data_IF_136658728647
#
_entry.id   IF_136658728647
#
_cell.length_a   1.000
_cell.length_b   1.000
_cell.length_c   1.000
_cell.angle_alpha   90.00
_cell.angle_beta   90.00
_cell.angle_gamma   90.00
#
_symmetry.space_group_name_H-M   'P 1'
#
loop_
_entity.id
_entity.type
_entity.pdbx_description
1 polymer ?
#
# COMPACT_ATOMS: atom_id res chain seq x y z
N UNK A 1 7.21 23.58 40.64
CA UNK A 1 7.52 22.52 40.38
C UNK A 1 7.13 21.71 39.02
N UNK A 2 7.77 22.28 38.11
CA UNK A 2 7.77 21.35 36.30
C UNK A 2 8.11 19.97 36.87
N UNK A 3 7.29 19.12 36.85
CA UNK A 3 7.24 17.66 36.58
C UNK A 3 7.96 17.64 35.13
N UNK A 4 8.89 17.36 35.07
CA UNK A 4 9.78 16.65 33.28
C UNK A 4 9.45 15.54 33.44
N UNK A 5 8.64 14.47 32.99
CA UNK A 5 8.53 13.16 32.67
C UNK A 5 9.70 12.76 32.09
N UNK A 6 10.60 11.90 32.74
CA UNK A 6 11.79 11.34 31.63
C UNK A 6 11.40 10.89 30.29
N UNK A 7 12.24 11.34 29.51
CA UNK A 7 12.78 11.25 27.80
C UNK A 7 11.91 9.65 27.19
N UNK A 8 12.17 8.65 27.80
CA UNK A 8 11.70 7.36 27.82
C UNK A 8 10.24 7.07 27.59
N UNK A 9 9.65 8.07 28.79
CA UNK A 9 8.41 7.62 29.31
C UNK A 9 7.63 8.49 28.42
N UNK A 10 7.93 9.82 27.78
CA UNK A 10 7.52 10.73 26.62
C UNK A 10 7.09 9.52 25.46
N UNK A 11 8.74 9.03 24.70
CA UNK A 11 8.41 8.04 23.63
C UNK A 11 7.76 6.80 23.94
N UNK A 12 7.56 6.45 24.79
CA UNK A 12 6.16 5.30 25.14
C UNK A 12 4.94 5.82 25.20
N UNK A 13 4.79 6.95 25.64
CA UNK A 13 3.31 7.47 25.85
C UNK A 13 3.42 8.15 24.30
N UNK A 14 4.02 8.51 23.35
CA UNK A 14 3.28 8.92 22.01
C UNK A 14 3.29 7.58 21.36
N UNK A 15 4.26 6.68 21.25
CA UNK A 15 3.47 5.01 20.58
C UNK A 15 2.43 5.06 21.18
N UNK A 16 2.58 4.77 22.43
CA UNK A 16 0.57 4.24 22.73
C UNK A 16 -0.20 4.97 22.38
N UNK A 17 0.11 6.43 22.63
CA UNK A 17 -0.96 6.95 21.45
C UNK A 17 -1.14 7.39 20.42
N UNK A 18 0.11 6.93 19.09
CA UNK A 18 -0.63 6.61 18.14
C UNK A 18 -1.05 5.11 17.76
N UNK A 19 -0.69 4.04 18.58
CA UNK A 19 -1.57 3.03 18.36
C UNK A 19 -3.24 3.53 18.90
N UNK A 20 -3.16 4.11 19.64
CA UNK A 20 -4.49 4.67 19.87
C UNK A 20 -5.68 5.38 19.05
N UNK A 21 -4.71 6.09 18.27
CA UNK A 21 -5.32 6.87 17.50
C UNK A 21 -5.66 6.17 16.46
N UNK A 22 -4.37 5.07 15.89
CA UNK A 22 -4.86 4.15 14.68
C UNK A 22 -5.86 3.38 14.82
N UNK A 23 -6.04 3.15 15.79
CA UNK A 23 -7.25 2.08 16.24
C UNK A 23 -8.52 2.62 16.15
N UNK A 24 -8.80 4.15 16.95
CA UNK A 24 -9.81 4.98 17.02
C UNK A 24 -9.82 4.92 15.76
N UNK A 25 -8.94 5.17 14.49
CA UNK A 25 -9.17 5.61 13.21
C UNK A 25 -9.87 4.41 12.23
N UNK A 26 -9.90 3.58 12.89
CA UNK A 26 -10.21 2.34 11.85
C UNK A 26 -11.79 1.67 12.43
N UNK A 27 -11.91 2.10 14.28
CA UNK A 27 -12.97 1.98 14.32
C UNK A 27 -14.25 2.52 13.91
N UNK A 28 -13.84 3.95 13.88
CA UNK A 28 -14.42 4.97 13.26
C UNK A 28 -14.69 4.58 12.11
N UNK A 29 -13.84 4.34 10.96
CA UNK A 29 -14.04 3.95 9.68
C UNK A 29 -15.17 2.76 9.82
N UNK A 30 -14.92 1.55 10.52
CA UNK A 30 -15.68 0.43 10.40
C UNK A 30 -16.73 1.01 11.14
N UNK A 31 -17.42 1.57 11.98
CA UNK A 31 -18.47 1.56 12.63
C UNK A 31 -19.35 3.18 11.63
N UNK A 32 -18.58 3.61 10.53
CA UNK A 32 -19.11 4.32 9.61
C UNK A 32 -19.52 3.23 8.59
N UNK A 33 -18.59 2.46 8.04
CA UNK A 33 -19.14 1.37 7.50
C UNK A 33 -19.86 0.29 7.43
N UNK A 34 -20.43 -0.21 8.48
CA UNK A 34 -21.19 -1.24 9.05
C UNK A 34 -22.61 -0.43 10.00
N UNK A 35 -22.84 0.77 10.24
CA UNK A 35 -23.81 1.13 11.05
C UNK A 35 -24.90 0.93 10.41
N UNK A 36 -25.15 1.08 9.24
CA UNK A 36 -26.63 0.76 8.23
C UNK A 36 -26.60 -0.52 7.76
N UNK A 37 -25.96 -2.03 7.79
CA UNK A 37 -26.13 -2.87 7.75
C UNK A 37 -26.93 -3.98 8.52
N UNK A 38 -27.69 -4.46 8.13
CA UNK A 38 -28.80 -5.36 8.40
C UNK A 38 -27.86 -6.66 7.68
N UNK A 39 -27.75 -7.47 9.44
CA UNK A 39 -26.78 -8.63 9.73
C UNK A 39 -27.29 -10.07 8.39
N UNK A 40 -28.84 -10.09 8.72
CA UNK A 40 -29.08 -10.98 8.04
C UNK A 40 -29.37 -11.06 6.16
N UNK A 41 -28.91 -9.83 5.70
CA UNK A 41 -28.90 -9.59 3.91
C UNK A 41 -27.13 -9.89 3.74
N UNK A 42 -26.39 -9.36 4.93
CA UNK A 42 -24.58 -9.58 4.58
C UNK A 42 -24.36 -10.92 4.51
N UNK A 43 -25.50 -11.81 5.76
CA UNK A 43 -24.67 -13.80 5.67
C UNK A 43 -25.31 -14.07 4.86
N UNK A 44 -26.78 -13.65 4.53
CA UNK A 44 -27.36 -14.24 3.10
C UNK A 44 -26.42 -13.86 1.81
N UNK A 45 -26.06 -13.02 1.51
CA UNK A 45 -25.23 -12.08 0.39
C UNK A 45 -23.81 -12.91 0.48
N UNK A 46 -23.35 -13.24 1.96
CA UNK A 46 -21.61 -13.82 1.60
C UNK A 46 -21.97 -15.33 1.09
N UNK A 47 -23.31 -15.81 1.81
CA UNK A 47 -23.87 -17.08 1.70
C UNK A 47 -23.64 -17.71 -0.25
N UNK A 48 -24.55 -16.42 -1.08
CA UNK A 48 -24.83 -15.99 -2.61
C UNK A 48 -23.88 -16.31 -2.88
N UNK A 49 -22.51 -15.88 -2.50
CA UNK A 49 -21.33 -15.32 -3.28
C UNK A 49 -20.71 -16.90 -3.69
N UNK A 50 -19.90 -16.97 -5.17
CA UNK A 50 -19.21 -18.10 -5.39
C UNK A 50 -17.37 -18.01 -5.18
N UNK A 51 -17.77 -19.00 -4.24
CA UNK A 51 -16.50 -19.07 -3.16
C UNK A 51 -14.77 -19.62 -3.85
N UNK A 52 -15.61 -20.32 -4.99
CA UNK A 52 -13.99 -20.39 -6.32
C UNK A 52 -13.00 -19.64 -6.86
N UNK A 53 -13.83 -18.33 -7.07
CA UNK A 53 -13.15 -17.17 -7.41
C UNK A 53 -12.73 -16.16 -6.13
N UNK A 54 -12.98 -16.37 -4.98
CA UNK A 54 -12.65 -16.16 -3.59
C UNK A 54 -10.99 -17.01 -3.60
N UNK A 55 -11.06 -18.03 -3.87
CA UNK A 55 -9.84 -19.20 -3.72
C UNK A 55 -8.92 -18.66 -5.41
N UNK A 56 -9.66 -18.07 -6.44
CA UNK A 56 -8.30 -17.32 -7.35
C UNK A 56 -8.18 -16.31 -7.08
N UNK A 57 -8.87 -15.51 -6.51
CA UNK A 57 -8.39 -14.18 -5.78
C UNK A 57 -7.01 -14.42 -4.49
N UNK A 58 -7.22 -15.15 -3.76
CA UNK A 58 -6.15 -15.51 -2.88
C UNK A 58 -5.09 -16.28 -3.69
N UNK A 59 -5.01 -17.33 -4.36
CA UNK A 59 -4.05 -17.66 -4.97
C UNK A 59 -3.76 -16.66 -6.22
N UNK A 60 -3.95 -15.45 -6.64
CA UNK A 60 -3.35 -14.35 -7.14
C UNK A 60 -2.88 -13.63 -6.49
N UNK A 61 -3.63 -13.14 -5.07
CA UNK A 61 -2.64 -12.56 -4.33
C UNK A 61 -1.09 -13.23 -3.65
N UNK A 62 -1.00 -14.61 -3.71
CA UNK A 62 0.13 -15.20 -3.17
C UNK A 62 1.19 -15.43 -4.37
N UNK A 63 0.78 -15.30 -5.38
CA UNK A 63 1.82 -15.17 -7.06
C UNK A 63 2.02 -13.87 -6.64
N UNK A 64 1.04 -13.02 -6.31
CA UNK A 64 1.55 -11.03 -6.44
C UNK A 64 2.33 -11.02 -5.13
N UNK A 65 2.41 -11.52 -3.93
CA UNK A 65 3.94 -12.07 -3.15
C UNK A 65 5.17 -11.97 -3.71
N UNK A 66 5.18 -13.10 -4.32
CA UNK A 66 6.09 -14.00 -4.92
C UNK A 66 6.60 -12.79 -6.13
N UNK A 67 5.83 -12.31 -6.91
CA UNK A 67 6.23 -11.43 -7.74
C UNK A 67 6.70 -9.78 -7.18
N UNK A 68 6.53 -9.73 -6.26
CA UNK A 68 6.91 -8.60 -5.35
C UNK A 68 8.51 -8.67 -4.74
N UNK A 69 8.46 -10.15 -4.42
CA UNK A 69 9.63 -10.58 -3.39
C UNK A 69 10.75 -10.44 -4.99
N UNK A 70 10.48 -10.93 -6.13
CA UNK A 70 11.63 -11.23 -7.40
C UNK A 70 11.57 -9.80 -8.08
N UNK A 71 10.65 -8.74 -7.92
CA UNK A 71 11.00 -6.98 -8.25
C UNK A 71 11.91 -6.33 -7.02
N UNK A 72 11.59 -6.87 -5.55
CA UNK A 72 12.40 -6.03 -4.96
C UNK A 72 13.84 -6.69 -5.08
N UNK A 73 14.01 -8.22 -4.71
CA UNK A 73 15.40 -8.53 -4.88
C UNK A 73 16.56 -7.72 -6.26
N UNK A 74 15.39 -7.55 -7.19
CA UNK A 74 16.12 -6.78 -8.26
C UNK A 74 17.24 -5.33 -7.96
N UNK A 75 16.42 -4.85 -6.86
CA UNK A 75 16.58 -3.50 -6.37
C UNK A 75 17.90 -3.57 -5.30
N UNK A 76 17.74 -5.11 -4.74
CA UNK A 76 18.53 -5.64 -3.57
C UNK A 76 20.24 -5.97 -4.22
N UNK A 77 20.03 -6.30 -4.89
CA UNK A 77 21.04 -7.02 -6.33
C UNK A 77 22.56 -6.09 -6.20
N UNK A 78 22.50 -4.71 -6.87
CA UNK A 78 23.56 -3.94 -6.36
C UNK A 78 23.69 -3.24 -5.22
N UNK A 79 23.41 -4.30 -3.81
CA UNK A 79 23.58 -3.61 -2.61
C UNK A 79 24.34 -5.18 -2.12
N UNK A 80 23.36 -6.19 -2.18
CA UNK A 80 24.40 -7.34 -2.26
C UNK A 80 23.58 -8.59 -2.64
N UNK A 81 24.31 -9.89 -3.67
CA UNK A 81 24.16 -9.99 -4.39
C UNK A 81 23.95 -11.74 -3.70
N UNK A 82 24.34 -11.93 -2.49
CA UNK A 82 23.87 -12.80 -1.70
C UNK A 82 22.31 -13.88 -1.18
N UNK A 83 21.49 -12.51 -1.56
CA UNK A 83 20.30 -12.18 -0.90
C UNK A 83 19.45 -13.54 -1.84
N UNK A 84 18.71 -14.38 -1.28
CA UNK A 84 18.48 -15.24 -1.86
C UNK A 84 16.53 -15.12 -2.41
N UNK A 85 16.18 -15.48 -3.67
CA UNK A 85 14.59 -15.06 -3.54
C UNK A 85 14.05 -15.35 -2.42
N UNK A 86 13.96 -16.57 -2.00
CA UNK A 86 13.29 -17.35 -0.48
C UNK A 86 13.55 -16.22 0.68
N UNK A 87 14.65 -15.80 0.65
CA UNK A 87 14.96 -14.54 1.67
C UNK A 87 14.06 -13.34 1.51
N UNK A 88 14.14 -12.99 0.68
CA UNK A 88 13.46 -11.63 -0.31
C UNK A 88 12.07 -11.87 0.29
N UNK A 89 11.39 -13.20 0.07
CA UNK A 89 10.03 -13.72 -0.18
C UNK A 89 9.61 -13.89 1.10
N UNK A 90 10.10 -14.22 2.14
CA UNK A 90 10.29 -13.86 3.39
C UNK A 90 9.87 -13.07 4.55
N UNK A 91 10.92 -11.93 3.95
CA UNK A 91 11.18 -10.97 4.01
C UNK A 91 9.72 -9.78 3.84
N UNK A 92 9.42 -9.95 2.43
CA UNK A 92 8.20 -9.81 2.10
C UNK A 92 7.07 -9.64 2.94
N UNK A 93 6.90 -11.33 3.22
CA UNK A 93 5.81 -11.85 3.84
C UNK A 93 5.17 -11.39 4.90
N UNK A 94 6.97 -11.78 6.27
CA UNK A 94 6.58 -11.07 7.24
C UNK A 94 6.61 -9.50 7.08
N UNK A 95 6.80 -8.58 6.65
CA UNK A 95 6.45 -7.10 6.56
C UNK A 95 4.84 -7.03 6.49
N UNK A 96 4.74 -7.61 5.35
CA UNK A 96 2.86 -7.99 4.95
C UNK A 96 1.99 -8.26 6.27
N UNK A 97 2.59 -9.38 6.99
CA UNK A 97 1.83 -9.92 8.66
C UNK A 97 1.74 -8.54 9.47
N UNK A 98 3.20 -8.33 9.45
CA UNK A 98 3.66 -6.96 10.71
C UNK A 98 2.72 -5.84 10.76
N UNK A 99 2.27 -5.37 9.27
CA UNK A 99 1.53 -4.48 8.81
C UNK A 99 0.17 -4.29 9.45
N UNK A 100 -0.66 -5.46 9.79
CA UNK A 100 -1.92 -5.70 11.15
C UNK A 100 -1.65 -5.81 12.22
N UNK A 101 -0.54 -5.65 12.42
CA UNK A 101 -0.05 -5.30 14.49
C UNK A 101 -0.19 -3.98 14.25
N UNK A 102 1.19 -3.07 13.37
CA UNK A 102 1.03 -1.87 13.61
C UNK A 102 1.31 -1.30 12.05
N UNK A 103 0.60 -0.13 11.59
CA UNK A 103 0.61 0.18 10.42
C UNK A 103 2.08 0.91 10.17
N UNK A 104 2.26 0.23 8.36
CA UNK A 104 3.58 0.45 8.14
C UNK A 104 4.60 0.21 8.98
N UNK A 105 5.20 -0.64 10.13
CA UNK A 105 5.90 -1.22 10.37
C UNK A 105 6.78 -2.61 9.36
N UNK A 106 6.01 -2.85 8.86
CA UNK A 106 6.26 -3.78 7.94
C UNK A 106 7.48 -3.60 6.76
N UNK A 107 7.40 -2.43 6.62
CA UNK A 107 8.91 -1.71 6.09
C UNK A 107 9.84 -1.90 6.48
N UNK A 108 10.05 -1.73 7.91
CA UNK A 108 10.85 -1.87 8.81
C UNK A 108 11.07 -3.08 8.96
N UNK A 109 10.61 -4.28 9.10
CA UNK A 109 10.39 -5.71 9.62
C UNK A 109 11.19 -6.12 8.53
N UNK A 110 10.87 -5.52 7.19
CA UNK A 110 11.36 -6.79 6.10
C UNK A 110 12.89 -6.09 6.05
N UNK A 111 13.03 -5.04 6.02
CA UNK A 111 14.58 -4.43 5.89
C UNK A 111 15.17 -5.59 7.11
N UNK A 112 14.88 -5.47 8.24
CA UNK A 112 15.56 -6.14 9.11
C UNK A 112 15.61 -7.77 8.70
N UNK A 113 14.58 -8.00 8.04
CA UNK A 113 15.05 -9.86 7.74
C UNK A 113 16.28 -9.45 6.53
N UNK A 114 16.57 -8.79 5.49
CA UNK A 114 17.17 -8.78 4.50
C UNK A 114 18.52 -8.56 5.49
N UNK A 115 19.00 -7.68 6.13
CA UNK A 115 20.08 -7.32 7.06
C UNK A 115 20.63 -8.53 7.93
N UNK A 116 20.05 -8.79 8.36
CA UNK A 116 20.29 -10.32 8.98
C UNK A 116 20.83 -11.84 8.24
N UNK A 117 20.49 -11.76 7.39
CA UNK A 117 20.50 -12.47 6.08
C UNK A 117 21.73 -12.20 5.32
N UNK A 118 21.85 -10.96 5.05
CA UNK A 118 23.13 -10.82 4.42
C UNK A 118 24.38 -11.51 4.43
N UNK A 119 25.09 -11.91 3.97
CA UNK A 119 26.68 -12.37 4.21
C UNK A 119 27.39 -11.48 4.53
N UNK A 120 28.76 -11.96 5.12
CA UNK A 120 29.24 -10.56 5.28
C UNK A 120 30.78 -11.64 4.14
N UNK A 121 31.32 -10.35 3.97
CA UNK A 121 33.09 -10.94 3.53
C UNK A 121 33.06 -12.76 3.44
N UNK A 122 33.52 -13.23 2.87
CA UNK A 122 34.51 -14.18 2.98
C UNK A 122 35.50 -14.55 1.65
N UNK A 123 36.37 -15.58 1.88
CA UNK A 123 37.39 -15.90 1.22
C UNK A 123 36.72 -16.37 -0.44
N UNK A 124 36.15 -16.53 -0.74
CA UNK A 124 35.32 -16.22 -2.12
C UNK A 124 34.82 -15.78 -2.99
N UNK A 125 34.33 -14.38 -1.88
CA UNK A 125 33.92 -13.53 -2.42
C UNK A 125 34.50 -12.09 -1.31
N UNK A 126 35.99 -11.68 -1.90
CA UNK A 126 36.28 -10.62 -1.00
C UNK A 126 35.82 -9.21 -1.30
N UNK A 127 35.02 -9.24 -2.12
CA UNK A 127 34.63 -7.82 -2.22
C UNK A 127 33.07 -7.71 -1.76
N UNK A 128 32.62 -8.73 -1.18
CA UNK A 128 31.06 -8.67 -0.57
C UNK A 128 31.14 -7.95 0.20
N UNK A 129 30.13 -6.85 0.73
CA UNK A 129 29.39 -6.05 1.34
C UNK A 129 28.21 -6.32 2.16
N UNK A 130 28.47 -6.74 3.41
CA UNK A 130 27.14 -7.06 4.15
C UNK A 130 25.99 -5.81 4.07
N UNK A 131 24.97 -5.90 3.55
CA UNK A 131 23.82 -4.78 3.22
C UNK A 131 23.85 -4.33 4.65
N UNK A 132 23.55 -2.74 4.35
CA UNK A 132 23.82 -2.37 5.67
C UNK A 132 22.49 -1.78 5.62
N UNK A 133 21.34 -1.64 6.96
CA UNK A 133 19.80 -1.67 6.74
C UNK A 133 19.20 -0.18 6.16
N UNK A 134 20.34 0.88 6.22
CA UNK A 134 20.04 2.25 5.60
C UNK A 134 19.99 2.11 4.05
N UNK A 135 20.68 1.25 3.59
CA UNK A 135 20.70 0.99 1.77
C UNK A 135 19.33 0.19 1.55
N UNK A 136 19.24 -0.87 2.54
CA UNK A 136 17.97 -1.82 2.30
C UNK A 136 16.74 -1.16 2.33
N UNK A 137 16.33 0.04 3.67
CA UNK A 137 15.70 0.81 3.43
C UNK A 137 15.44 1.83 2.30
N UNK A 138 16.49 2.76 1.80
CA UNK A 138 16.48 3.05 0.74
C UNK A 138 15.74 2.62 -0.79
N UNK A 139 15.84 1.12 -0.64
CA UNK A 139 15.56 0.08 -1.83
C UNK A 139 13.34 0.08 -1.36
N UNK A 140 13.33 -0.02 -0.09
CA UNK A 140 12.06 -0.33 0.23
C UNK A 140 11.62 1.39 -0.28
N UNK A 141 11.74 2.56 0.20
CA UNK A 141 11.48 4.05 -0.55
C UNK A 141 11.25 3.40 -1.36
N UNK A 142 12.06 3.13 -2.42
CA UNK A 142 12.18 3.05 -3.98
C UNK A 142 11.02 2.62 -4.57
N UNK A 143 10.62 1.30 -4.30
CA UNK A 143 9.80 0.26 -4.16
C UNK A 143 8.16 1.33 -4.12
N UNK A 144 8.37 1.78 -2.60
CA UNK A 144 7.05 2.19 -2.63
C UNK A 144 6.61 3.86 -3.18
N UNK A 145 7.76 4.53 -4.03
CA UNK A 145 7.86 5.60 -4.64
C UNK A 145 7.07 5.10 -5.76
N UNK A 146 7.53 4.30 -6.13
CA UNK A 146 7.19 3.25 -7.33
C UNK A 146 5.85 2.49 -8.03
N UNK A 147 5.71 2.17 -7.12
CA UNK A 147 4.08 1.66 -7.07
C UNK A 147 3.37 2.85 -6.80
N UNK A 148 3.24 3.93 -5.55
CA UNK A 148 2.33 4.90 -5.82
C UNK A 148 2.93 5.68 -7.08
N UNK A 149 3.73 6.01 -7.80
CA UNK A 149 3.17 6.32 -9.29
C UNK A 149 3.10 5.50 -10.41
N UNK A 150 2.86 4.19 -10.63
CA UNK A 150 2.17 2.98 -11.34
C UNK A 150 1.06 3.64 -10.54
N UNK A 151 0.60 3.18 -9.65
CA UNK A 151 -0.95 3.50 -9.63
C UNK A 151 -1.76 5.02 -9.95
N UNK A 152 -0.46 6.18 -9.44
CA UNK A 152 -1.45 7.53 -9.66
C UNK A 152 -1.75 7.31 -11.43
N UNK A 153 -0.63 7.05 -12.23
CA UNK A 153 -0.40 6.77 -13.54
C UNK A 153 -1.27 5.70 -13.87
N UNK A 154 -2.05 4.57 -13.61
CA UNK A 154 -3.02 3.69 -13.65
C UNK A 154 -4.21 4.52 -13.45
N UNK A 155 -4.42 4.90 -12.24
CA UNK A 155 -5.78 5.52 -12.02
C UNK A 155 -6.24 6.82 -13.22
N UNK A 156 -5.06 7.44 -13.33
CA UNK A 156 -5.61 8.62 -14.33
C UNK A 156 -5.55 8.46 -15.59
N UNK A 157 -4.91 7.06 -16.13
CA UNK A 157 -5.96 6.47 -17.50
C UNK A 157 -6.89 6.26 -17.58
N UNK A 158 -7.39 5.42 -16.57
CA UNK A 158 -8.56 5.11 -16.04
C UNK A 158 -10.12 5.96 -16.26
N UNK A 159 -9.48 6.98 -15.35
CA UNK A 159 -10.52 8.41 -14.76
C UNK A 159 -10.70 9.42 -16.14
N UNK A 160 -8.90 9.34 -17.11
CA UNK A 160 -9.39 10.28 -18.59
C UNK A 160 -10.08 9.18 -19.67
N UNK A 161 -9.72 7.74 -19.34
CA UNK A 161 -10.30 6.76 -20.38
C UNK A 161 -11.80 6.52 -20.44
N UNK A 162 -12.28 6.72 -19.19
CA UNK A 162 -13.56 6.91 -18.66
C UNK A 162 -14.19 7.87 -17.80
N UNK A 163 -13.77 9.03 -19.11
CA UNK A 163 -13.79 10.49 -18.20
C UNK A 163 -15.58 10.38 -17.39
N UNK A 164 -16.42 10.39 -18.33
CA UNK A 164 -17.76 10.36 -18.08
C UNK A 164 -18.39 9.74 -17.22
N UNK A 165 -17.82 8.36 -16.84
CA UNK A 165 -18.23 7.79 -15.65
C UNK A 165 -17.35 7.80 -14.71
N UNK A 166 -16.17 7.78 -14.65
CA UNK A 166 -15.07 7.72 -13.64
C UNK A 166 -14.83 8.94 -13.22
N UNK A 167 -14.93 10.17 -14.14
CA UNK A 167 -14.76 11.85 -13.57
C UNK A 167 -15.81 12.49 -13.05
N UNK A 168 -16.92 11.81 -13.41
CA UNK A 168 -18.06 12.29 -12.64
C UNK A 168 -18.18 11.81 -11.26
N UNK A 169 -18.23 10.54 -10.37
CA UNK A 169 -17.70 10.35 -9.44
C UNK A 169 -17.01 11.42 -8.86
N UNK A 170 -15.74 11.57 -9.44
CA UNK A 170 -14.80 12.44 -8.28
C UNK A 170 -15.22 13.73 -8.75
N UNK A 171 -15.78 14.23 -8.93
CA UNK A 171 -16.72 15.90 -9.32
C UNK A 171 -17.72 15.47 -8.68
N UNK A 172 -18.22 14.96 -8.25
CA UNK A 172 -19.66 15.02 -7.73
C UNK A 172 -19.54 14.27 -6.30
N UNK A 173 -18.50 13.41 -5.84
CA UNK A 173 -18.42 13.27 -4.48
C UNK A 173 -17.70 13.20 -4.01
N UNK A 174 -16.49 14.39 -4.46
CA UNK A 174 -14.99 14.85 -3.95
C UNK A 174 -15.14 16.29 -4.26
N UNK A 175 -15.33 16.58 -5.41
CA UNK A 175 -15.18 18.19 -5.68
C UNK A 175 -16.63 19.06 -5.54
N UNK A 176 -17.97 18.58 -6.02
CA UNK A 176 -18.55 19.24 -5.48
C UNK A 176 -19.05 19.70 -3.99
N UNK A 177 -19.09 18.83 -3.45
CA UNK A 177 -19.06 18.89 -1.71
C UNK A 177 -18.15 19.62 -1.31
N UNK A 178 -16.96 19.86 -1.80
CA UNK A 178 -15.84 20.38 -1.52
C UNK A 178 -15.88 22.57 -2.06
N UNK A 179 -16.04 22.38 -3.58
CA UNK A 179 -16.78 24.04 -3.64
C UNK A 179 -17.79 24.40 -3.29
N UNK A 180 -19.11 23.61 -3.03
CA UNK A 180 -20.29 23.89 -2.45
C UNK A 180 -19.93 24.53 -0.91
N UNK A 181 -19.07 24.12 0.08
CA UNK A 181 -18.51 24.57 1.17
C UNK A 181 -17.56 25.53 1.24
N UNK A 182 -16.50 25.98 0.20
CA UNK A 182 -15.64 27.09 0.28
C UNK A 182 -15.68 27.89 -1.05
N UNK A 183 -16.77 27.65 -1.82
CA UNK A 183 -16.78 28.88 -2.90
C UNK A 183 -15.89 29.50 -4.01
N UNK A 184 -14.90 28.56 -3.82
CA UNK A 184 -13.27 28.77 -4.67
C UNK A 184 -13.49 27.96 -5.59
N UNK A 185 -12.87 28.49 -6.66
CA UNK A 185 -12.68 27.69 -7.93
C UNK A 185 -11.58 27.15 -7.96
N UNK A 186 -11.80 25.69 -8.61
CA UNK A 186 -10.49 24.36 -8.44
C UNK A 186 -9.44 25.22 -8.65
N UNK A 187 -8.82 25.64 -9.82
CA UNK A 187 -7.53 26.29 -10.19
C UNK A 187 -7.15 27.32 -8.88
N UNK A 188 -7.79 27.91 -7.79
CA UNK A 188 -7.08 28.42 -6.99
C UNK A 188 -6.73 27.12 -5.83
N UNK A 189 -7.17 26.47 -5.57
CA UNK A 189 -6.84 25.04 -5.12
C UNK A 189 -5.65 24.44 -5.49
N UNK A 190 -5.58 24.34 -6.57
CA UNK A 190 -4.68 23.36 -7.46
C UNK A 190 -3.29 24.63 -7.11
N UNK A 191 -3.41 25.45 -7.82
CA UNK A 191 -2.59 26.49 -7.54
C UNK A 191 -1.88 26.74 -6.01
N UNK A 192 -2.29 26.81 -5.21
CA UNK A 192 -2.03 26.82 -3.66
C UNK A 192 -1.32 25.91 -3.11
N UNK A 193 -1.90 24.58 -3.46
CA UNK A 193 -1.24 23.64 -3.51
C UNK A 193 0.22 23.36 -4.34
N UNK A 194 -0.16 23.49 -5.71
CA UNK A 194 1.39 23.65 -6.09
C UNK A 194 2.22 25.20 -5.96
N UNK A 195 2.14 26.03 -5.24
CA UNK A 195 2.59 26.54 -4.52
C UNK A 195 3.20 26.64 -3.24
N UNK A 196 2.41 25.98 -1.86
CA UNK A 196 3.09 25.25 -1.40
C UNK A 196 3.75 23.80 -1.39
N UNK A 197 3.48 23.56 -2.78
CA UNK A 197 4.80 21.90 -2.75
C UNK A 197 5.75 22.85 -2.99
N UNK A 198 6.01 23.76 -4.16
CA UNK A 198 7.24 24.31 -4.70
C UNK A 198 7.89 25.04 -3.76
N UNK A 199 7.46 25.73 -2.79
CA UNK A 199 7.30 26.50 -1.41
C UNK A 199 8.64 25.56 -0.34
N UNK A 200 7.56 24.59 0.25
CA UNK A 200 8.03 23.29 0.48
C UNK A 200 9.86 22.85 -0.11
N UNK A 201 9.42 22.46 -1.41
CA UNK A 201 10.47 22.22 -2.27
C UNK A 201 11.78 22.88 -1.65
N UNK A 202 11.29 24.02 -2.24
CA UNK A 202 12.41 25.59 -2.03
C UNK A 202 12.56 25.69 -0.28
N UNK A 203 12.24 26.20 0.33
CA UNK A 203 12.39 25.81 1.83
C UNK A 203 13.46 24.52 2.21
N UNK A 204 13.08 23.34 1.88
CA UNK A 204 14.12 21.95 2.07
C UNK A 204 15.05 22.36 1.39
N UNK A 205 15.16 22.94 0.50
CA UNK A 205 16.51 22.64 -0.35
C UNK A 205 17.24 23.79 -0.07
N UNK A 206 16.67 24.80 1.15
CA UNK A 206 17.35 26.49 1.05
C UNK A 206 17.80 26.06 2.04
N UNK A 207 16.90 25.19 3.39
CA UNK A 207 17.57 24.80 4.90
C UNK A 207 18.47 23.58 4.59
N UNK A 208 18.46 23.19 3.77
CA UNK A 208 18.98 21.59 3.44
C UNK A 208 20.19 21.68 4.70
N UNK A 209 21.13 22.63 4.19
CA UNK A 209 22.48 22.76 5.14
C UNK A 209 22.93 23.38 6.48
N UNK A 210 21.91 23.79 7.19
CA UNK A 210 21.65 24.66 8.11
C UNK A 210 20.68 24.15 9.04
N UNK A 211 19.49 22.93 8.01
CA UNK A 211 18.79 22.37 9.17
C UNK A 211 19.26 20.63 9.48
N UNK A 212 19.14 19.92 10.39
CA UNK A 212 19.38 18.32 9.97
C UNK A 212 18.30 18.38 9.85
N UNK A 213 17.09 18.72 9.64
CA UNK A 213 15.67 17.59 9.58
C UNK A 213 15.27 17.64 7.80
N UNK A 214 15.60 19.47 7.35
CA UNK A 214 15.50 19.94 6.05
C UNK A 214 16.80 18.66 5.71
N UNK A 215 18.18 18.95 5.87
CA UNK A 215 18.93 18.03 5.15
C UNK A 215 18.49 16.36 5.15
N UNK A 216 18.08 15.84 6.35
CA UNK A 216 17.53 14.67 6.44
C UNK A 216 16.58 14.51 5.09
N UNK A 217 15.87 15.50 4.81
CA UNK A 217 13.57 15.29 4.29
C UNK A 217 14.65 15.44 2.47
N UNK A 218 15.45 16.05 2.56
CA UNK A 218 16.04 16.23 1.31
C UNK A 218 16.66 15.27 0.43
N UNK A 219 17.60 14.90 1.43
CA UNK A 219 18.50 13.20 1.23
C UNK A 219 17.94 12.21 0.74
N UNK A 220 16.70 12.25 1.39
CA UNK A 220 15.47 10.91 0.73
C UNK A 220 15.09 11.72 0.00
N UNK A 221 14.23 12.61 -0.46
CA UNK A 221 14.30 13.08 -1.69
C UNK A 221 14.89 12.68 -2.81
N UNK A 222 16.59 13.43 -2.41
CA UNK A 222 17.07 13.22 -3.87
C UNK A 222 17.54 12.12 -3.90
N UNK A 223 17.58 11.01 -2.83
CA UNK A 223 17.81 9.81 -2.53
C UNK A 223 16.55 8.90 -3.28
N UNK A 224 15.90 9.00 -3.62
CA UNK A 224 14.51 8.59 -4.34
C UNK A 224 14.48 9.13 -5.99
N UNK A 225 14.56 10.12 -6.38
CA UNK A 225 15.03 10.69 -7.69
C UNK A 225 16.46 9.77 -8.11
N UNK A 226 17.20 9.83 -7.70
CA UNK A 226 18.51 9.06 -7.87
C UNK A 226 18.39 7.18 -8.59
N UNK A 227 17.31 6.45 -7.77
CA UNK A 227 16.92 5.82 -7.32
C UNK A 227 16.01 5.19 -8.20
N UNK A 228 14.94 6.12 -8.89
CA UNK A 228 14.34 6.08 -10.35
C UNK A 228 15.38 6.43 -11.38
N UNK A 229 16.68 7.12 -11.53
CA UNK A 229 17.35 6.94 -12.43
C UNK A 229 18.34 5.82 -12.75
N UNK A 230 18.66 5.47 -11.03
CA UNK A 230 19.12 3.82 -11.34
C UNK A 230 18.20 2.61 -11.68
N UNK A 231 17.10 2.77 -11.53
CA UNK A 231 16.02 1.72 -12.31
C UNK A 231 16.29 1.79 -13.75
N UNK A 232 16.51 3.20 -13.81
CA UNK A 232 16.90 3.00 -15.58
C UNK A 232 17.70 2.68 -16.16
N UNK A 233 18.94 2.18 -15.25
CA UNK A 233 20.37 2.10 -15.72
C UNK A 233 20.49 0.78 -15.33
N UNK A 234 19.33 -0.02 -14.42
CA UNK A 234 19.80 -1.35 -14.24
C UNK A 234 20.22 -2.05 -15.45
N UNK A 235 20.98 -3.31 -15.52
CA UNK A 235 21.15 -4.50 -16.72
C UNK A 235 20.07 -4.73 -17.11
N UNK A 236 19.02 -5.37 -16.13
CA UNK A 236 17.83 -5.86 -16.18
C UNK A 236 16.49 -4.94 -15.56
N UNK A 237 16.67 -3.93 -16.54
CA UNK A 237 15.31 -2.94 -15.92
C UNK A 237 14.34 -3.44 -16.83
N UNK A 238 14.42 -4.47 -17.49
CA UNK A 238 13.24 -5.06 -18.58
C UNK A 238 11.99 -5.71 -17.54
N UNK A 239 13.11 -6.86 -16.79
CA UNK A 239 12.74 -7.94 -15.85
C UNK A 239 12.15 -7.03 -14.46
N UNK A 240 12.32 -5.69 -14.15
CA UNK A 240 11.72 -4.64 -13.16
C UNK A 240 10.13 -4.29 -13.38
N UNK A 241 10.25 -3.81 -15.01
CA UNK A 241 9.19 -3.68 -15.89
C UNK A 241 8.36 -4.40 -15.83
N UNK A 242 8.63 -5.54 -16.29
CA UNK A 242 7.81 -6.71 -16.47
C UNK A 242 7.10 -7.08 -15.09
N UNK A 243 8.08 -7.51 -13.98
CA UNK A 243 7.04 -7.67 -12.89
C UNK A 243 6.59 -6.98 -12.28
N UNK A 244 6.70 -5.24 -12.93
CA UNK A 244 5.44 -4.31 -12.30
C UNK A 244 4.43 -4.81 -12.39
N UNK A 245 4.02 -4.96 -14.55
CA UNK A 245 3.12 -4.75 -14.91
C UNK A 245 2.90 -6.22 -14.35
N UNK A 246 2.90 -7.28 -14.40
CA UNK A 246 2.75 -8.94 -13.56
C UNK A 246 1.97 -8.12 -12.24
N UNK A 247 2.55 -7.74 -11.50
CA UNK A 247 2.25 -7.33 -9.98
C UNK A 247 0.64 -6.40 -9.89
N UNK A 248 0.68 -5.76 -10.93
CA UNK A 248 -0.77 -5.05 -11.56
C UNK A 248 -1.80 -5.55 -12.02
N UNK A 249 -1.54 -6.54 -12.95
CA UNK A 249 -2.45 -7.53 -13.79
C UNK A 249 -2.74 -8.90 -12.42
N UNK A 250 -1.90 -8.98 -11.10
CA UNK A 250 -2.39 -9.40 -10.50
C UNK A 250 -3.48 -8.93 -9.46
N UNK A 251 -2.95 -7.83 -9.41
CA UNK A 251 -4.27 -6.98 -8.74
C UNK A 251 -5.56 -6.38 -8.86
N UNK A 252 -5.25 -6.41 -10.12
CA UNK A 252 -6.85 -6.29 -11.29
C UNK A 252 -7.25 -7.72 -11.42
N UNK A 253 -6.71 -8.70 -11.58
CA UNK A 253 -7.14 -10.08 -11.32
C UNK A 253 -7.68 -10.58 -10.14
N UNK A 254 -7.66 -10.36 -9.23
CA UNK A 254 -7.70 -10.72 -7.58
C UNK A 254 -9.04 -9.44 -7.25
N UNK A 255 -9.39 -8.13 -7.60
CA UNK A 255 -10.69 -7.57 -7.83
C UNK A 255 -11.35 -8.02 -8.75
N UNK A 256 -10.85 -8.32 -10.33
CA UNK A 256 -11.84 -9.33 -10.66
C UNK A 256 -12.79 -10.51 -10.54
N UNK A 257 -11.53 -11.16 -10.19
CA UNK A 257 -12.13 -12.45 -9.49
C UNK A 257 -13.39 -12.25 -8.29
N UNK A 258 -13.01 -11.01 -7.57
CA UNK A 258 -14.04 -10.82 -6.11
C UNK A 258 -15.18 -10.23 -6.88
N UNK A 259 -15.22 -9.44 -7.82
CA UNK A 259 -16.39 -9.00 -8.56
C UNK A 259 -17.56 -10.17 -9.24
N UNK A 260 -16.21 -11.00 -9.88
CA UNK A 260 -17.21 -12.39 -10.14
C UNK A 260 -16.97 -13.62 -9.17
N UNK A 261 -17.04 -13.43 -8.14
CA UNK A 261 -17.88 -13.75 -7.02
C UNK A 261 -18.91 -13.06 -6.54
N UNK A 262 -18.79 -12.35 -6.55
CA UNK A 262 -20.68 -11.33 -5.90
C UNK A 262 -21.20 -11.32 -7.66
N UNK A 263 -22.57 -12.02 -7.51
CA UNK A 263 -23.30 -12.17 -7.65
C UNK A 263 -24.32 -11.00 -8.39
N UNK A 264 -24.30 -9.80 -7.37
CA UNK A 264 -25.14 -8.73 -7.16
C UNK A 264 -23.91 -7.23 -7.96
N UNK A 265 -23.01 -8.18 -8.54
CA UNK A 265 -22.09 -7.20 -9.16
C UNK A 265 -21.67 -7.80 -10.98
N UNK A 266 -22.74 -8.58 -11.00
CA UNK A 266 -22.61 -9.28 -12.32
C UNK A 266 -22.18 -8.10 -13.57
N UNK A 267 -22.85 -7.01 -13.30
CA UNK A 267 -22.96 -5.92 -14.24
C UNK A 267 -21.59 -5.43 -14.34
N UNK A 268 -21.00 -5.03 -13.47
CA UNK A 268 -19.62 -4.98 -13.44
C UNK A 268 -18.29 -5.59 -14.86
N UNK A 269 -17.45 -4.56 -15.07
CA UNK A 269 -17.16 -4.62 -16.23
C UNK A 269 -15.36 -4.89 -15.57
N UNK A 270 -14.47 -5.27 -16.49
CA UNK A 270 -13.43 -5.45 -16.38
C UNK A 270 -12.62 -4.38 -15.76
N UNK A 271 -13.02 -3.20 -16.76
CA UNK A 271 -12.32 -1.84 -16.36
C UNK A 271 -13.00 -1.39 -14.89
N UNK A 272 -13.98 -1.78 -14.54
CA UNK A 272 -14.79 -1.17 -13.33
C UNK A 272 -14.03 -1.90 -12.35
N UNK A 273 -13.42 -3.72 -12.39
CA UNK A 273 -12.40 -3.98 -11.52
C UNK A 273 -11.04 -3.32 -11.34
N UNK A 274 -10.52 -2.78 -12.37
CA UNK A 274 -9.23 -2.42 -12.28
C UNK A 274 -9.64 -0.90 -11.37
N UNK A 275 -10.88 -0.36 -12.12
CA UNK A 275 -11.07 0.95 -10.74
C UNK A 275 -11.08 0.85 -9.51
N UNK A 276 -12.07 -0.20 -9.27
CA UNK A 276 -12.16 -0.72 -7.48
C UNK A 276 -10.84 -0.90 -7.26
N UNK A 277 -10.04 -1.73 -7.89
CA UNK A 277 -8.53 -2.22 -7.67
C UNK A 277 -7.52 -0.91 -7.20
N UNK A 278 -7.49 0.61 -7.91
CA UNK A 278 -6.92 1.19 -7.67
C UNK A 278 -7.57 2.02 -6.65
N UNK A 279 -8.95 2.22 -6.30
CA UNK A 279 -9.65 3.16 -5.75
C UNK A 279 -8.89 2.74 -4.20
N UNK A 280 -9.35 0.90 -4.21
CA UNK A 280 -9.06 -0.38 -2.49
C UNK A 280 -7.43 0.25 -2.40
N UNK A 281 -6.59 0.51 -3.21
CA UNK A 281 -4.99 0.60 -3.03
C UNK A 281 -5.23 2.08 -2.36
N UNK A 282 -6.13 3.04 -2.12
CA UNK A 282 -5.99 4.52 -2.03
C UNK A 282 -6.29 4.39 -0.19
N UNK A 283 -7.38 3.10 0.20
CA UNK A 283 -7.84 2.69 1.42
C UNK A 283 -6.83 2.31 1.93
N UNK A 284 -5.59 1.26 1.48
CA UNK A 284 -4.56 0.93 1.97
C UNK A 284 -3.62 2.34 2.18
N UNK A 285 -3.29 3.63 1.52
CA UNK A 285 -2.91 4.75 2.25
C UNK A 285 -3.46 5.05 3.23
N UNK A 286 -4.22 4.86 4.08
CA UNK A 286 -4.74 5.52 5.07
C UNK A 286 -4.30 4.93 6.54
N UNK A 287 -3.45 5.31 7.53
CA UNK A 287 -2.83 4.97 8.26
C UNK A 287 -3.07 3.89 9.38
N UNK A 288 -4.59 3.02 9.15
CA UNK A 288 -4.24 1.89 9.87
C UNK A 288 -4.30 0.31 9.71
N UNK A 289 -4.12 -0.16 10.99
CA UNK A 289 -3.62 -1.55 10.49
C UNK A 289 -4.50 -2.79 9.85
N UNK A 290 -3.63 -2.60 8.78
CA UNK A 290 -4.29 -3.70 7.71
C UNK A 290 -4.96 -2.99 7.03
N UNK A 291 -5.44 -1.94 6.70
CA UNK A 291 -6.16 -1.16 5.83
C UNK A 291 -7.94 -1.67 6.63
N UNK A 292 -7.72 -2.31 7.87
CA UNK A 292 -9.21 -2.23 8.00
C UNK A 292 -9.84 -0.86 8.05
N UNK A 293 -11.28 -1.01 7.67
CA UNK A 293 -11.70 -0.02 7.84
C UNK A 293 -12.43 0.92 6.83
N UNK A 294 -10.90 1.42 6.66
CA UNK A 294 -10.81 2.36 5.06
C UNK A 294 -11.03 1.86 3.90
N UNK A 295 -10.40 0.62 3.57
CA UNK A 295 -10.29 -0.17 2.54
C UNK A 295 -12.28 -0.23 2.24
N UNK A 296 -13.00 -0.88 3.15
CA UNK A 296 -14.30 -1.05 3.34
C UNK A 296 -14.65 0.05 3.08
N UNK A 297 -15.04 1.45 3.94
CA UNK A 297 -15.97 3.08 3.66
C UNK A 297 -15.10 3.43 2.12
N UNK A 298 -14.17 3.01 1.51
CA UNK A 298 -13.55 3.63 0.10
C UNK A 298 -14.29 2.81 -1.05
N UNK A 299 -14.43 1.58 -0.47
CA UNK A 299 -14.81 0.84 -1.85
C UNK A 299 -16.10 0.62 -1.26
N UNK A 300 -16.79 0.60 -0.37
CA UNK A 300 -18.41 0.56 -0.43
C UNK A 300 -19.09 2.08 -1.20
N UNK A 301 -18.22 3.41 -0.51
CA UNK A 301 -18.62 4.22 -1.44
C UNK A 301 -17.96 4.67 -2.76
N UNK A 302 -17.62 4.11 -3.39
CA UNK A 302 -17.47 3.81 -5.28
C UNK A 302 -18.28 3.18 -5.23
N UNK A 303 -18.26 1.83 -5.18
CA UNK A 303 -19.66 0.85 -5.36
C UNK A 303 -20.85 1.68 -5.08
N UNK A 304 -21.10 2.65 -4.21
CA UNK A 304 -22.41 3.21 -4.15
C UNK A 304 -22.79 4.32 -5.53
N UNK A 305 -21.76 5.44 -5.18
CA UNK A 305 -21.09 6.28 -6.03
C UNK A 305 -21.38 6.36 -7.53
N UNK A 306 -20.99 5.44 -7.43
CA UNK A 306 -20.57 4.84 -9.55
C UNK A 306 -21.71 4.28 -10.22
N UNK A 307 -22.35 3.09 -9.05
CA UNK A 307 -23.03 2.22 -10.06
C UNK A 307 -24.07 2.52 -8.99
N UNK A 308 -24.56 3.05 -8.17
CA UNK A 308 -26.02 2.92 -7.72
C UNK A 308 -26.00 1.38 -6.66
N UNK A 309 -24.69 0.71 -6.34
CA UNK A 309 -25.24 -0.30 -5.77
C UNK A 309 -25.11 -0.04 -3.72
N UNK A 310 -26.17 -0.57 -3.53
CA UNK A 310 -26.47 0.04 -2.31
C UNK A 310 -25.27 -0.24 -1.35
N UNK A 311 -24.67 0.60 -0.77
CA UNK A 311 -23.67 0.61 0.82
C UNK A 311 -23.32 -1.00 1.29
N UNK A 312 -24.41 -1.40 1.63
CA UNK A 312 -23.99 -2.76 2.15
C UNK A 312 -23.69 -4.26 1.16
N UNK A 313 -24.30 -4.19 -0.09
CA UNK A 313 -23.30 -4.71 -1.17
C UNK A 313 -22.01 -4.59 -1.59
N UNK A 314 -21.82 -3.51 -1.30
CA UNK A 314 -20.56 -2.87 -1.24
C UNK A 314 -19.50 -3.23 0.19
N UNK A 315 -20.10 -3.29 0.87
CA UNK A 315 -19.34 -3.94 2.45
C UNK A 315 -19.24 -5.25 2.15
N UNK A 316 -19.88 -5.94 1.37
CA UNK A 316 -20.50 -7.69 1.32
C UNK A 316 -18.78 -7.59 0.58
N UNK A 317 -18.67 -7.00 -1.10
CA UNK A 317 -17.53 -6.90 -1.92
C UNK A 317 -16.23 -6.69 -1.13
N UNK A 318 -16.50 -5.65 -0.22
CA UNK A 318 -15.17 -5.08 0.62
C UNK A 318 -15.04 -5.97 1.36
N UNK A 319 -15.67 -6.88 2.54
CA UNK A 319 -14.78 -8.03 3.43
C UNK A 319 -14.20 -9.23 2.74
N UNK A 320 -15.31 -9.65 1.50
CA UNK A 320 -14.72 -10.66 0.72
C UNK A 320 -13.07 -10.79 0.21
N UNK A 321 -13.21 -9.51 -0.23
CA UNK A 321 -11.60 -8.66 -1.21
C UNK A 321 -10.73 -8.60 0.02
N UNK A 322 -10.95 -8.26 1.05
CA UNK A 322 -10.37 -7.51 2.04
C UNK A 322 -9.75 -9.08 3.16
N UNK A 323 -10.70 -9.55 3.08
CA UNK A 323 -10.76 -10.73 4.59
C UNK A 323 -10.16 -11.80 3.64
N UNK A 324 -10.29 -12.07 2.25
CA UNK A 324 -9.52 -13.03 1.55
C UNK A 324 -7.59 -12.63 1.50
N UNK A 325 -7.73 -11.73 1.38
CA UNK A 325 -6.22 -10.81 1.09
C UNK A 325 -5.53 -10.99 2.67
N UNK A 326 -6.41 -10.83 3.75
CA UNK A 326 -5.87 -10.71 4.95
C UNK A 326 -5.33 -12.64 5.09
N UNK A 327 -6.33 -12.96 5.20
CA UNK A 327 -5.65 -14.54 5.28
C UNK A 327 -4.92 -14.99 4.22
N UNK A 328 -4.58 -14.73 2.68
CA UNK A 328 -3.63 -14.84 2.49
C UNK A 328 -2.12 -14.55 3.12
N UNK A 329 -2.18 -13.09 3.51
CA UNK A 329 -1.46 -12.92 4.23
C UNK A 329 -0.86 -13.27 5.55
N UNK A 330 -2.01 -13.82 6.35
CA UNK A 330 -1.61 -14.55 7.54
C UNK A 330 -0.61 -15.83 7.09
N UNK A 331 -1.55 -16.45 6.21
CA UNK A 331 -0.70 -17.98 5.84
C UNK A 331 0.21 -17.43 5.68
N UNK A 332 0.80 -16.64 4.21
CA UNK A 332 2.18 -16.71 3.67
C UNK A 332 3.20 -15.90 4.66
N UNK A 333 2.58 -15.28 5.39
CA UNK A 333 3.52 -14.39 6.67
C UNK A 333 4.03 -15.20 7.48
N UNK A 334 3.35 -16.12 8.22
CA UNK A 334 3.30 -16.91 9.38
C UNK A 334 4.17 -18.42 9.20
N UNK A 335 3.94 -18.41 8.19
CA UNK A 335 4.82 -19.55 7.46
C UNK A 335 6.26 -19.16 7.21
N UNK A 336 5.93 -18.00 6.43
CA UNK A 336 7.69 -17.45 5.73
C UNK A 336 8.39 -17.13 7.42
N UNK A 337 7.33 -16.15 8.42
CA UNK A 337 8.14 -16.24 10.16
C UNK A 337 8.53 -17.66 10.30
N UNK A 338 8.31 -18.38 10.34
CA UNK A 338 8.63 -19.79 11.06
C UNK A 338 9.57 -20.43 10.66
N UNK A 339 9.38 -20.34 9.38
CA UNK A 339 10.78 -20.61 8.02
C UNK A 339 11.96 -19.61 8.85
N UNK A 340 12.25 -18.93 8.93
CA UNK A 340 13.11 -17.65 9.32
C UNK A 340 13.31 -18.02 10.29
N UNK A 341 12.55 -18.09 11.36
CA UNK A 341 13.17 -18.56 13.09
C UNK A 341 13.53 -20.00 12.83
N UNK A 342 13.51 -21.25 12.17
CA UNK A 342 14.10 -22.75 12.27
C UNK A 342 14.94 -22.35 11.29
N UNK A 343 15.26 -21.75 10.22
CA UNK A 343 16.48 -21.63 9.95
C UNK A 343 17.80 -20.91 10.39
N UNK A 344 18.44 -21.89 10.69
CA UNK A 344 19.89 -21.62 11.07
C UNK A 344 21.06 -20.90 10.17
#
# INVERSE_FOLDING_TARGET
MSFRLPTYMNKKLSKIFKYLLSALLAGVLLYFSFREVEWADFVDGLKGCRWEYILLSMAAGAFAFWLRALRWRRLLLPIDDSISRITTFNGVNIGNISNFVFPRIGEFVRCGVITRRSLPEDSLHPDRKKASYDKVLGTVVLERSWELLVMLMLLAVVVVGGFERFGGFFVEQIWTPMTLRFDFSIWWIVATLALVACACCYLLWRFRESNGFCGKVWGIFRGVLLGFSSCMKMEQKWLFFAYTALIWLTYWLMAASTVWAAPFLSDLTVIDALFLSLVGGLGFAVPVPGGIGAFHFIISLALAGLYGIPMEMGIIYATLSHTSQAVTQIVFGAGSYIYEAVRK
#
